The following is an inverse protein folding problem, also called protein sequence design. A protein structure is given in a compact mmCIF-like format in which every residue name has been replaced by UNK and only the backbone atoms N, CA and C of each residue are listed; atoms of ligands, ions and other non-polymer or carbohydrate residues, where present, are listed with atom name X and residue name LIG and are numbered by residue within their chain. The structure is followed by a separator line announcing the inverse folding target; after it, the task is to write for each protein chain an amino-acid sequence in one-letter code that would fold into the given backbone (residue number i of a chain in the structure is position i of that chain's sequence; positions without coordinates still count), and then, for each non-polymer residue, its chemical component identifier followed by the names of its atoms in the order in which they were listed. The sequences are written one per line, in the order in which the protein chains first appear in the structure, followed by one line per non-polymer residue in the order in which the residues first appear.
data_IF_530109890445
#
_entry.id   IF_530109890445
#
_cell.length_a   1.000
_cell.length_b   1.000
_cell.length_c   1.000
_cell.angle_alpha   90.00
_cell.angle_beta   90.00
_cell.angle_gamma   90.00
#
_symmetry.space_group_name_H-M   'P 1'
#
loop_
_entity.id
_entity.type
_entity.pdbx_description
1 polymer ?
#
# COMPACT_ATOMS: atom_id res chain seq x y z
N UNK A 1 -6.52 5.57 -12.32
CA UNK A 1 -7.08 4.28 -13.15
C UNK A 1 -6.24 2.85 -12.80
N UNK A 2 -6.34 2.26 -13.66
CA UNK A 2 -5.16 1.08 -13.44
C UNK A 2 -3.91 1.26 -14.10
N UNK A 3 -2.84 0.84 -13.25
CA UNK A 3 -1.90 0.50 -14.20
C UNK A 3 -1.46 -0.34 -15.22
N UNK A 4 -0.76 0.62 -16.53
CA UNK A 4 -0.49 -0.58 -17.62
C UNK A 4 0.74 -0.72 -17.79
N UNK A 5 1.23 -1.87 -17.94
CA UNK A 5 2.44 -2.36 -17.94
C UNK A 5 2.95 -3.40 -19.20
N UNK A 6 4.08 -3.50 -19.74
CA UNK A 6 4.78 -4.62 -20.50
C UNK A 6 5.79 -5.61 -19.40
N UNK A 7 6.49 -6.71 -20.19
CA UNK A 7 7.45 -7.24 -19.88
C UNK A 7 8.10 -6.78 -18.96
N UNK A 8 8.75 -5.47 -19.46
CA UNK A 8 9.82 -4.63 -18.54
C UNK A 8 9.44 -3.72 -17.70
N UNK A 9 8.39 -3.54 -18.06
CA UNK A 9 8.02 -2.45 -16.84
C UNK A 9 6.13 -1.30 -17.01
N UNK A 10 6.19 -0.17 -16.24
CA UNK A 10 5.07 0.48 -16.64
C UNK A 10 5.28 1.29 -17.78
N UNK A 11 4.44 1.29 -18.22
CA UNK A 11 4.07 1.93 -19.58
C UNK A 11 3.49 3.49 -19.65
N UNK A 12 2.21 3.37 -18.85
CA UNK A 12 1.70 4.54 -18.56
C UNK A 12 -0.05 3.68 -17.64
N UNK A 13 -1.00 5.05 -17.31
CA UNK A 13 -2.03 4.18 -16.76
C UNK A 13 -3.30 4.73 -17.66
N UNK A 14 -4.41 3.68 -17.51
CA UNK A 14 -5.68 4.31 -17.85
C UNK A 14 -6.32 5.16 -17.26
N UNK A 15 -6.54 6.36 -18.33
CA UNK A 15 -7.22 7.64 -17.95
C UNK A 15 -8.56 7.83 -17.95
N UNK A 16 -8.81 6.75 -19.19
CA UNK A 16 -10.44 6.91 -19.87
C UNK A 16 -10.45 5.43 -19.71
N UNK A 17 -12.06 4.78 -19.71
CA UNK A 17 -12.81 3.58 -20.17
C UNK A 17 -14.35 4.00 -20.93
N UNK A 18 -13.95 3.10 -22.01
CA UNK A 18 -15.19 3.32 -23.31
C UNK A 18 -15.77 1.51 -22.94
N UNK A 19 -16.62 1.73 -23.44
CA UNK A 19 -17.32 0.32 -23.33
C UNK A 19 -16.54 -0.77 -24.26
N UNK A 20 -15.78 -0.69 -24.90
CA UNK A 20 -14.77 -1.77 -25.73
C UNK A 20 -13.50 -0.90 -25.89
N UNK A 21 -13.00 0.41 -25.32
CA UNK A 21 -11.70 0.55 -25.36
C UNK A 21 -11.12 1.32 -24.17
N UNK A 22 -9.95 1.52 -24.54
CA UNK A 22 -9.60 2.65 -22.75
C UNK A 22 -8.81 3.82 -23.87
N UNK A 23 -8.44 4.42 -22.90
CA UNK A 23 -7.37 5.39 -23.26
C UNK A 23 -5.97 5.52 -21.98
N UNK A 24 -4.47 5.36 -22.71
CA UNK A 24 -3.79 4.84 -21.62
C UNK A 24 -2.64 6.47 -21.68
N UNK A 25 -2.71 7.06 -20.92
CA UNK A 25 -1.52 8.38 -20.43
C UNK A 25 -0.37 7.89 -20.12
N UNK A 26 1.31 7.93 -20.80
CA UNK A 26 1.60 7.18 -20.94
C UNK A 26 2.55 8.11 -20.29
N UNK A 27 3.34 7.23 -19.12
CA UNK A 27 4.68 7.48 -17.94
C UNK A 27 5.33 9.36 -18.42
N UNK A 28 5.65 9.10 -20.08
CA UNK A 28 6.46 10.25 -20.57
C UNK A 28 5.66 11.26 -20.32
N UNK A 29 4.63 11.64 -20.39
CA UNK A 29 3.52 12.93 -20.12
C UNK A 29 3.58 13.63 -18.96
N UNK A 30 3.72 14.69 -19.26
CA UNK A 30 4.41 16.14 -18.35
C UNK A 30 3.37 15.86 -17.24
N UNK A 31 1.73 15.20 -17.84
CA UNK A 31 0.95 15.74 -16.54
C UNK A 31 0.60 14.07 -15.46
N UNK A 32 1.11 12.91 -16.29
CA UNK A 32 1.48 11.93 -15.32
C UNK A 32 2.53 11.95 -14.21
N UNK A 33 1.99 11.55 -13.03
CA UNK A 33 2.91 11.70 -11.77
C UNK A 33 2.35 10.36 -11.30
N UNK A 34 4.12 9.22 -10.84
CA UNK A 34 3.88 8.31 -10.83
C UNK A 34 4.46 8.31 -9.67
N UNK A 35 3.89 7.89 -8.10
CA UNK A 35 5.09 7.56 -6.82
C UNK A 35 5.81 6.15 -6.94
N UNK A 36 6.94 6.73 -6.87
CA UNK A 36 7.92 6.46 -7.21
C UNK A 36 9.08 6.04 -5.79
N UNK A 37 9.82 4.66 -5.70
CA UNK A 37 10.68 4.55 -4.54
C UNK A 37 12.05 3.99 -5.50
N UNK A 38 13.40 4.49 -4.72
CA UNK A 38 14.26 3.70 -5.28
C UNK A 38 14.33 2.49 -4.46
N UNK A 39 15.00 1.52 -5.34
CA UNK A 39 15.05 0.08 -5.02
C UNK A 39 16.05 -0.06 -4.20
N UNK A 40 17.64 0.53 -4.06
CA UNK A 40 18.46 0.37 -3.26
C UNK A 40 18.35 0.92 -1.97
N UNK A 41 17.74 2.20 -1.62
CA UNK A 41 17.57 2.78 -0.02
C UNK A 41 15.95 2.90 -0.03
N UNK A 42 15.32 2.61 -0.68
CA UNK A 42 13.69 3.30 0.25
C UNK A 42 13.35 4.50 -0.25
N UNK A 43 13.97 5.72 -0.65
CA UNK A 43 14.01 6.88 -0.93
C UNK A 43 13.01 6.90 -1.95
N UNK A 44 11.34 7.29 -1.43
CA UNK A 44 10.58 7.79 -2.25
C UNK A 44 10.25 9.29 -2.93
N UNK A 45 10.10 9.09 -4.20
CA UNK A 45 9.76 10.52 -5.24
C UNK A 45 8.78 10.42 -5.90
N UNK A 46 8.36 11.33 -6.62
CA UNK A 46 7.17 11.55 -7.64
C UNK A 46 7.99 11.75 -9.48
N UNK A 47 7.87 10.67 -10.15
CA UNK A 47 8.48 10.82 -11.51
C UNK A 47 7.41 11.24 -12.35
N UNK A 48 8.00 11.97 -12.84
CA UNK A 48 7.04 13.17 -14.27
C UNK A 48 7.30 12.86 -15.43
N UNK A 49 6.80 12.14 -16.54
CA UNK A 49 7.17 12.79 -18.11
C UNK A 49 7.82 13.59 -17.94
N UNK A 50 8.80 13.66 -18.72
CA UNK A 50 9.57 14.99 -19.75
C UNK A 50 8.63 15.33 -21.00
N UNK A 51 7.65 14.57 -21.32
CA UNK A 51 6.85 15.42 -22.60
C UNK A 51 7.83 14.97 -23.74
N UNK A 52 9.05 14.97 -23.74
CA UNK A 52 9.68 14.84 -24.63
C UNK A 52 11.24 13.94 -24.69
N UNK A 53 12.13 13.63 -25.53
CA UNK A 53 13.10 12.17 -25.77
C UNK A 53 12.78 11.17 -24.85
N UNK A 54 11.25 10.74 -24.26
CA UNK A 54 11.14 9.18 -23.67
C UNK A 54 11.83 9.58 -22.68
N UNK A 55 11.53 10.31 -21.56
CA UNK A 55 12.57 10.78 -20.02
C UNK A 55 11.55 11.06 -19.30
N UNK A 56 11.59 10.51 -18.02
CA UNK A 56 11.10 10.85 -16.69
C UNK A 56 12.26 11.83 -15.92
N UNK A 57 11.39 12.54 -15.37
CA UNK A 57 12.08 13.76 -14.22
C UNK A 57 11.62 13.39 -12.78
N UNK A 58 12.66 14.03 -12.14
CA UNK A 58 12.33 13.40 -10.75
C UNK A 58 12.53 15.18 -10.03
N UNK A 59 11.53 16.10 -10.32
CA UNK A 59 12.08 17.70 -10.10
C UNK A 59 11.42 17.99 -8.68
N UNK A 60 11.87 17.71 -7.51
CA UNK A 60 11.28 17.80 -6.59
C UNK A 60 12.40 17.03 -4.34
N UNK A 61 13.76 16.64 -5.21
CA UNK A 61 14.24 16.20 -4.54
C UNK A 61 15.68 17.15 -4.29
N UNK A 62 16.01 17.10 -2.80
CA UNK A 62 16.74 18.02 -2.86
C UNK A 62 18.29 17.63 -3.03
N UNK A 63 19.35 18.02 -2.98
CA UNK A 63 20.40 18.38 -3.24
C UNK A 63 21.55 17.62 -2.97
N UNK A 64 21.00 16.82 -1.85
CA UNK A 64 21.87 16.33 -0.16
C UNK A 64 20.99 14.85 -0.34
N UNK A 65 20.29 14.68 -1.25
CA UNK A 65 19.77 13.57 -0.94
C UNK A 65 20.22 12.10 -1.77
N UNK A 66 20.51 10.62 -0.92
CA UNK A 66 21.08 9.75 -1.68
C UNK A 66 20.51 9.37 -2.75
N UNK A 67 20.89 9.31 -3.81
CA UNK A 67 20.39 9.32 -5.19
C UNK A 67 21.51 9.29 -6.05
N UNK A 68 21.65 8.15 -7.00
CA UNK A 68 22.94 7.88 -7.74
C UNK A 68 22.62 7.40 -9.21
N UNK A 69 23.43 7.89 -9.99
CA UNK A 69 23.05 7.38 -11.59
C UNK A 69 23.17 5.22 -11.64
N UNK A 70 22.25 5.00 -12.19
CA UNK A 70 22.23 3.25 -12.38
C UNK A 70 20.95 3.13 -11.68
N UNK A 71 20.30 4.05 -10.33
CA UNK A 71 19.17 3.53 -9.69
C UNK A 71 18.02 3.31 -10.24
N UNK A 72 17.63 2.18 -9.85
CA UNK A 72 15.60 1.58 -10.46
C UNK A 72 14.98 2.57 -9.22
N UNK A 73 13.92 2.64 -10.31
CA UNK A 73 13.22 3.46 -9.47
C UNK A 73 11.97 2.10 -9.68
N UNK A 74 11.20 2.02 -8.66
CA UNK A 74 10.04 1.11 -8.83
C UNK A 74 8.53 1.96 -8.37
N UNK A 75 7.38 1.62 -9.00
CA UNK A 75 6.01 2.15 -8.00
C UNK A 75 6.55 1.76 -6.74
N UNK A 76 5.83 2.66 -5.73
CA UNK A 76 5.85 2.55 -4.07
C UNK A 76 4.62 2.06 -3.59
N UNK A 77 3.63 2.14 -4.64
CA UNK A 77 2.19 1.56 -3.94
C UNK A 77 1.64 2.42 -3.12
N UNK A 78 1.44 3.73 -2.80
CA UNK A 78 1.63 4.84 -1.98
C UNK A 78 0.19 5.08 -2.40
N UNK A 79 -0.24 5.51 -3.79
CA UNK A 79 -1.26 5.66 -4.03
C UNK A 79 -3.13 5.17 -4.25
N UNK A 80 -2.47 3.80 -3.96
CA UNK A 80 -3.09 2.93 -4.40
C UNK A 80 -3.84 2.44 -5.95
N UNK A 81 -3.17 3.34 -6.90
CA UNK A 81 -3.36 2.85 -8.24
C UNK A 81 -2.36 2.00 -8.56
N UNK A 82 -1.11 1.94 -8.39
CA UNK A 82 0.24 1.14 -8.68
C UNK A 82 0.41 0.38 -7.38
N UNK A 83 0.41 -0.76 -7.66
CA UNK A 83 1.17 -1.94 -6.96
C UNK A 83 1.96 -1.77 -6.69
N UNK A 84 2.78 -1.51 -5.45
CA UNK A 84 4.36 -1.67 -5.14
C UNK A 84 5.02 -2.21 -6.28
N UNK A 85 6.60 -1.91 -6.50
CA UNK A 85 7.48 -2.38 -6.78
C UNK A 85 7.39 -3.15 -8.58
N UNK A 86 6.75 -2.59 -9.27
CA UNK A 86 6.66 -2.63 -10.61
C UNK A 86 7.81 -1.49 -11.26
N UNK A 87 8.56 -1.84 -12.02
CA UNK A 87 9.65 -1.54 -12.13
C UNK A 87 9.30 -0.12 -13.54
N UNK A 88 9.91 1.13 -12.88
CA UNK A 88 9.38 2.30 -13.85
C UNK A 88 10.47 2.82 -15.04
N UNK A 89 11.93 3.12 -14.48
CA UNK A 89 13.11 3.79 -14.52
C UNK A 89 14.43 3.38 -14.21
N UNK A 90 15.17 4.01 -15.38
CA UNK A 90 16.53 3.77 -13.93
C UNK A 90 17.33 5.47 -14.56
N UNK A 91 18.09 6.14 -13.60
CA UNK A 91 18.45 6.81 -13.17
C UNK A 91 19.71 7.57 -14.53
N UNK A 92 19.23 7.96 -15.27
CA UNK A 92 20.43 8.44 -16.26
C UNK A 92 21.42 9.31 -16.09
N UNK A 93 20.73 10.52 -15.43
CA UNK A 93 21.61 11.95 -15.23
C UNK A 93 21.08 12.46 -13.80
N UNK A 94 21.94 13.56 -13.34
CA UNK A 94 22.20 14.37 -12.18
C UNK A 94 22.60 15.51 -12.64
N UNK A 95 21.65 16.68 -12.53
CA UNK A 95 22.16 17.76 -12.53
C UNK A 95 22.18 18.37 -11.16
N UNK A 96 22.67 19.18 -10.65
CA UNK A 96 22.81 20.12 -9.91
C UNK A 96 23.31 21.64 -10.23
N UNK A 97 22.04 22.30 -10.22
CA UNK A 97 22.46 23.69 -10.55
C UNK A 97 22.21 24.89 -9.23
N UNK A 98 23.53 25.67 -9.14
CA UNK A 98 23.38 26.63 -8.03
C UNK A 98 22.36 27.20 -7.41
N UNK A 99 21.65 27.74 -8.65
CA UNK A 99 20.51 28.46 -8.39
C UNK A 99 19.36 27.37 -7.91
N UNK A 100 19.60 26.40 -7.70
CA UNK A 100 18.29 25.80 -7.15
C UNK A 100 18.49 24.68 -5.99
N UNK A 101 17.65 24.74 -5.34
CA UNK A 101 17.78 23.63 -3.96
C UNK A 101 17.46 22.96 -4.39
N UNK A 102 16.86 22.01 -5.30
CA UNK A 102 16.41 20.65 -6.01
C UNK A 102 17.23 20.51 -7.54
N UNK A 103 17.91 18.73 -7.31
CA UNK A 103 18.43 18.45 -8.23
C UNK A 103 17.43 18.46 -9.35
N UNK A 104 17.92 18.44 -10.39
CA UNK A 104 17.40 17.51 -11.70
C UNK A 104 17.64 16.69 -12.08
N UNK A 105 16.59 15.55 -11.82
CA UNK A 105 17.24 13.75 -12.04
C UNK A 105 16.36 13.77 -13.54
N UNK A 106 16.96 13.10 -14.49
CA UNK A 106 16.56 12.16 -15.87
C UNK A 106 16.54 11.12 -15.52
N UNK A 107 15.78 10.39 -15.91
CA UNK A 107 15.46 9.02 -15.96
C UNK A 107 15.42 8.46 -17.17
N UNK A 108 16.01 7.28 -17.68
CA UNK A 108 15.06 6.77 -18.78
C UNK A 108 14.50 4.94 -18.34
N UNK A 109 12.98 5.71 -18.82
CA UNK A 109 12.00 4.47 -18.97
C UNK A 109 12.23 3.01 -19.10
N UNK A 110 12.06 2.06 -18.29
CA UNK A 110 12.24 0.79 -18.44
C UNK A 110 11.19 -0.37 -19.02
N UNK A 111 9.63 0.36 -18.79
CA UNK A 111 8.69 0.13 -19.76
C UNK A 111 9.46 0.60 -21.86
N UNK A 112 8.82 -0.78 -22.52
CA UNK A 112 8.73 0.26 -24.17
C UNK A 112 7.84 1.54 -24.00
N UNK A 113 7.85 1.91 -24.34
CA UNK A 113 6.82 3.28 -24.62
C UNK A 113 6.37 3.91 -26.23
N UNK A 114 7.24 3.13 -26.86
CA UNK A 114 7.13 3.41 -28.68
C UNK A 114 6.73 2.15 -29.11
N UNK A 115 6.73 1.05 -28.97
CA UNK A 115 6.22 -0.23 -30.00
C UNK A 115 5.72 -1.35 -28.58
N UNK A 116 4.01 -1.10 -28.56
CA UNK A 116 3.44 -2.23 -28.03
C UNK A 116 2.59 -2.76 -28.45
N UNK A 117 2.53 -4.33 -29.03
CA UNK A 117 1.37 -5.11 -29.60
C UNK A 117 0.60 -5.59 -28.46
N UNK A 118 0.56 -5.47 -26.85
CA UNK A 118 -0.08 -5.94 -26.02
C UNK A 118 0.26 -5.65 -24.74
N UNK A 119 -0.20 -5.40 -23.87
CA UNK A 119 -0.27 -4.46 -22.52
C UNK A 119 -1.25 -5.22 -21.43
N UNK A 120 -0.45 -5.60 -20.11
CA UNK A 120 -1.36 -5.81 -19.02
C UNK A 120 -1.60 -4.95 -18.29
N UNK A 121 -2.97 -5.20 -17.76
CA UNK A 121 -3.81 -4.25 -17.15
C UNK A 121 -3.42 -4.90 -15.64
N UNK A 122 -2.92 -3.90 -14.45
CA UNK A 122 -2.66 -4.36 -12.88
C UNK A 122 -3.45 -3.22 -12.15
N UNK A 123 -4.69 -3.93 -11.56
CA UNK A 123 -5.39 -3.30 -11.00
C UNK A 123 -4.97 -3.87 -9.08
N UNK A 124 -4.84 -3.50 -8.21
CA UNK A 124 -5.30 -3.32 -6.78
C UNK A 124 -6.39 -3.76 -6.44
N UNK A 125 -7.05 -4.64 -5.92
CA UNK A 125 -8.63 -5.06 -5.81
C UNK A 125 -9.06 -4.01 -4.74
N UNK A 126 -10.20 -3.34 -5.23
CA UNK A 126 -10.71 -2.52 -4.18
C UNK A 126 -11.80 -2.86 -3.04
N UNK A 127 -11.44 -3.55 -2.06
CA UNK A 127 -12.54 -4.11 -1.15
C UNK A 127 -13.79 -3.56 -1.13
N UNK A 128 -14.89 -3.74 -1.76
CA UNK A 128 -16.08 -2.99 -1.79
C UNK A 128 -15.84 -2.86 -0.65
N UNK A 129 -16.08 -1.71 0.50
CA UNK A 129 -16.88 -1.52 1.69
C UNK A 129 -18.48 -2.32 1.54
N UNK A 130 -19.22 -3.69 2.31
CA UNK A 130 -19.84 -3.98 3.13
C UNK A 130 -21.49 -3.45 2.44
N UNK A 131 -22.53 -3.28 1.73
CA UNK A 131 -23.22 -2.00 2.16
C UNK A 131 -24.34 -1.85 3.66
N UNK A 132 -23.80 -1.02 3.90
CA UNK A 132 -24.26 -0.62 5.28
C UNK A 132 -25.59 -1.21 5.72
N UNK A 133 -26.63 -1.68 4.80
CA UNK A 133 -27.89 -2.15 4.52
C UNK A 133 -27.69 -3.52 5.11
N UNK A 134 -26.84 -4.46 5.41
CA UNK A 134 -26.57 -5.47 5.74
C UNK A 134 -26.41 -5.60 7.41
N UNK A 135 -25.87 -4.28 8.03
CA UNK A 135 -25.83 -3.80 9.77
C UNK A 135 -26.79 -3.87 10.01
N UNK A 136 -28.17 -3.49 9.65
CA UNK A 136 -29.22 -3.16 10.04
C UNK A 136 -30.55 -4.56 9.44
N UNK A 137 -30.55 -5.27 11.16
CA UNK A 137 -31.74 -6.26 11.22
C UNK A 137 -31.15 -6.76 12.50
N UNK A 138 -31.42 -6.56 13.63
CA UNK A 138 -31.53 -7.55 15.17
C UNK A 138 -33.10 -8.53 14.85
N UNK A 139 -32.53 -9.82 14.32
CA UNK A 139 -33.65 -10.65 14.54
C UNK A 139 -34.74 -10.08 15.37
N UNK A 140 -35.63 -10.39 14.82
CA UNK A 140 -36.56 -10.38 16.27
C UNK A 140 -37.30 -11.46 16.85
N UNK A 141 -36.77 -11.60 17.95
CA UNK A 141 -36.94 -12.44 18.84
C UNK A 141 -38.43 -12.39 19.20
N UNK A 142 -38.82 -13.96 18.63
CA UNK A 142 -40.54 -14.33 18.97
C UNK A 142 -40.40 -14.81 20.44
N UNK A 143 -40.87 -13.45 21.57
CA UNK A 143 -40.83 -13.97 22.83
C UNK A 143 -42.12 -14.07 22.85
N UNK A 144 -42.15 -15.42 23.02
CA UNK A 144 -43.49 -15.82 23.70
C UNK A 144 -43.70 -16.07 25.50
N UNK A 145 -44.61 -15.49 26.06
CA UNK A 145 -44.53 -15.40 27.42
C UNK A 145 -44.30 -16.74 28.11
N UNK A 146 -43.45 -17.03 28.87
CA UNK A 146 -42.98 -17.84 29.90
C UNK A 146 -44.19 -17.83 31.31
N UNK A 147 -45.25 -18.41 31.03
CA UNK A 147 -45.92 -18.51 32.09
C UNK A 147 -45.00 -18.78 33.67
N UNK A 148 -45.21 -17.45 34.60
CA UNK A 148 -44.45 -17.58 35.91
C UNK A 148 -44.82 -19.03 36.58
N UNK A 149 -44.04 -19.74 36.60
CA UNK A 149 -44.07 -20.99 38.07
C UNK A 149 -42.86 -21.46 38.37
N UNK A 150 -41.78 -20.82 38.92
CA UNK A 150 -40.27 -21.55 39.45
C UNK A 150 -39.97 -20.78 40.85
N UNK A 151 -40.29 -21.46 41.75
CA UNK A 151 -39.55 -20.71 43.06
C UNK A 151 -38.57 -20.33 43.38
N UNK A 152 -38.02 -19.54 44.23
CA UNK A 152 -36.46 -18.93 44.09
C UNK A 152 -35.76 -20.37 44.27
N UNK A 153 -34.70 -20.68 44.41
CA UNK A 153 -33.58 -22.11 45.24
C UNK A 153 -32.51 -20.68 46.27
N UNK A 154 -32.23 -21.39 47.01
CA UNK A 154 -31.47 -20.41 47.89
C UNK A 154 -29.94 -20.03 47.52
N UNK A 155 -29.25 -19.36 48.12
CA UNK A 155 -27.90 -18.76 47.69
C UNK A 155 -27.09 -19.62 48.53
N UNK A 156 -26.10 -20.59 48.44
CA UNK A 156 -24.90 -21.15 49.22
C UNK A 156 -23.84 -20.07 49.99
N UNK A 157 -23.85 -20.12 50.93
CA UNK A 157 -22.36 -19.01 51.93
C UNK A 157 -21.18 -19.17 51.08
N UNK A 158 -20.74 -17.97 51.40
CA UNK A 158 -18.80 -17.91 50.53
C UNK A 158 -18.34 -18.49 51.71
N UNK A 159 -17.03 -19.31 50.76
CA UNK A 159 -16.43 -20.01 51.44
C UNK A 159 -15.18 -19.22 51.96
N UNK A 160 -14.94 -20.13 53.38
CA UNK A 160 -13.62 -18.67 53.93
C UNK A 160 -12.05 -18.85 53.23
N UNK A 161 -10.93 -17.58 53.86
CA UNK A 161 -10.00 -17.93 53.14
C UNK A 161 -8.94 -18.44 53.95
N UNK A 162 -8.19 -19.02 53.49
CA UNK A 162 -6.88 -20.26 54.14
C UNK A 162 -5.94 -19.77 54.86
N UNK A 163 -5.52 -20.23 56.16
CA UNK A 163 -4.55 -19.73 57.13
C UNK A 163 -3.49 -19.72 56.48
N UNK A 164 -2.20 -19.10 57.40
CA UNK A 164 -0.92 -19.47 56.55
C UNK A 164 -0.31 -20.30 58.17
N UNK A 165 0.73 -20.91 57.72
CA UNK A 165 1.49 -21.58 58.92
C UNK A 165 2.69 -21.78 58.35
N UNK A 166 3.90 -21.78 59.09
CA UNK A 166 5.29 -21.41 59.38
C UNK A 166 5.84 -23.13 59.63
N UNK A 167 7.49 -23.08 59.59
CA UNK A 167 8.28 -23.57 60.97
C UNK A 167 8.31 -24.93 60.00
N UNK A 168 9.49 -25.91 59.99
CA UNK A 168 10.76 -25.98 60.07
C UNK A 168 10.96 -26.86 61.36
N UNK A 169 11.94 -28.28 61.25
CA UNK A 169 13.17 -28.38 61.74
C UNK A 169 13.30 -30.09 61.46
N UNK A 170 14.66 -30.86 61.73
CA UNK A 170 15.35 -31.55 60.75
C UNK A 170 15.21 -33.04 61.87
N UNK A 171 16.72 -33.87 61.40
CA UNK A 171 17.55 -34.96 62.05
C UNK A 171 16.40 -36.32 61.52
N UNK A 172 16.84 -37.18 61.18
CA UNK A 172 18.45 -37.80 61.17
C UNK A 172 18.36 -39.64 61.39
N UNK A 173 19.58 -40.31 60.50
CA UNK A 173 19.91 -41.74 60.53
C UNK A 173 18.97 -42.62 61.04
N UNK A 174 18.64 -43.86 59.95
CA UNK A 174 19.29 -44.72 59.91
C UNK A 174 19.81 -45.96 58.63
#
# INVERSE_FOLDING_TARGET
GEAVVDATGVIGQVTRVYPLSSEVTLITDKSLAIPVQIERNGLRAIAFGHGRDNTLDLPYLPINVDIQRGDRLVTSGIDGVYPAGLSVATVSQIEITPDSPFARIVCVPTGGIENHRQVLLVSIPQVEAMPESAIESPAKLDVRPINAQAKPPKIPKPIPPPKPNNTSKPHASE
#
